data_IF_025567790415
#
_entry.id   IF_025567790415
#
_cell.length_a   1.000
_cell.length_b   1.000
_cell.length_c   1.000
_cell.angle_alpha   90.00
_cell.angle_beta   90.00
_cell.angle_gamma   90.00
#
_symmetry.space_group_name_H-M   'P 1'
#
loop_
_entity.id
_entity.type
_entity.pdbx_description
1 polymer ?
#
# COMPACT_ATOMS: atom_id res chain seq x y z
N UNK A 1 8.45 15.09 -8.40
CA UNK A 1 9.38 13.85 -8.43
C UNK A 1 9.36 13.44 -7.16
N UNK A 2 9.34 13.78 -6.16
CA UNK A 2 9.25 13.58 -4.99
C UNK A 2 8.21 11.61 -4.81
N UNK A 3 6.77 11.98 -5.49
CA UNK A 3 6.30 10.58 -5.62
C UNK A 3 6.88 9.39 -6.29
N UNK A 4 7.39 10.34 -7.80
CA UNK A 4 7.97 9.48 -8.93
C UNK A 4 9.40 8.64 -8.43
N UNK A 5 10.10 9.38 -7.31
CA UNK A 5 11.16 8.62 -6.40
C UNK A 5 10.78 8.03 -5.63
N UNK A 6 9.91 7.89 -5.00
CA UNK A 6 8.91 6.72 -3.99
C UNK A 6 8.88 5.58 -5.05
N UNK A 7 8.03 6.15 -5.98
CA UNK A 7 8.16 4.74 -6.83
C UNK A 7 8.58 4.07 -7.17
N UNK A 8 9.88 4.37 -7.96
CA UNK A 8 10.90 4.23 -8.57
C UNK A 8 11.64 3.45 -7.62
N UNK A 9 11.90 3.85 -5.69
CA UNK A 9 12.47 3.20 -5.09
C UNK A 9 11.53 1.90 -4.18
N UNK A 10 10.49 2.23 -4.04
CA UNK A 10 9.76 1.11 -3.57
C UNK A 10 9.07 0.05 -4.56
N UNK A 11 9.39 0.27 -5.52
CA UNK A 11 9.14 -0.92 -6.31
C UNK A 11 10.07 -1.55 -5.86
N UNK A 12 11.53 -1.66 -5.28
CA UNK A 12 12.65 -2.76 -4.96
C UNK A 12 11.71 -3.51 -3.80
N UNK A 13 11.47 -4.75 -3.75
CA UNK A 13 11.26 -5.45 -2.28
C UNK A 13 12.11 -5.18 -0.71
N UNK A 14 13.65 -5.34 -1.39
CA UNK A 14 14.38 -4.96 -0.15
C UNK A 14 14.06 -2.96 0.18
N UNK A 15 13.68 -2.16 -0.38
CA UNK A 15 14.18 -0.96 -0.10
C UNK A 15 12.65 -0.82 0.53
N UNK A 16 11.54 -1.19 -0.37
CA UNK A 16 10.07 -1.32 0.45
C UNK A 16 10.02 -1.70 1.50
N UNK A 17 10.61 -3.13 1.70
CA UNK A 17 11.26 -3.84 3.30
C UNK A 17 11.55 -2.75 4.51
N UNK A 18 12.72 -1.90 3.78
CA UNK A 18 13.43 -0.84 4.46
C UNK A 18 12.61 0.38 4.85
N UNK A 19 12.28 1.30 4.34
CA UNK A 19 11.00 2.00 3.87
C UNK A 19 9.90 1.40 5.20
N UNK A 20 9.60 0.20 5.01
CA UNK A 20 8.28 0.17 5.90
C UNK A 20 8.88 -0.29 7.80
N UNK A 21 10.05 -0.52 7.82
CA UNK A 21 10.78 -0.13 8.78
C UNK A 21 10.80 0.73 9.32
N UNK A 22 11.47 1.96 8.82
CA UNK A 22 11.80 3.28 8.82
C UNK A 22 10.54 4.18 9.37
N UNK A 23 9.25 3.44 8.66
CA UNK A 23 7.92 4.57 9.08
C UNK A 23 7.63 4.15 10.57
N UNK A 24 7.85 2.82 11.30
CA UNK A 24 7.42 1.92 12.71
C UNK A 24 7.12 0.60 13.12
N UNK A 25 7.32 0.65 13.79
CA UNK A 25 7.07 -0.70 14.26
C UNK A 25 5.97 -1.40 13.99
N UNK A 26 4.62 -0.78 14.82
CA UNK A 26 3.03 -1.17 14.54
C UNK A 26 2.57 -0.88 13.12
N UNK A 27 3.56 0.22 12.46
CA UNK A 27 2.77 -0.06 11.21
C UNK A 27 3.33 -1.38 10.22
N UNK A 28 4.81 -1.54 10.76
CA UNK A 28 5.69 -3.02 10.09
C UNK A 28 4.89 -3.83 10.24
N UNK A 29 4.70 -3.99 11.14
CA UNK A 29 3.61 -5.30 11.80
C UNK A 29 2.34 -5.52 11.09
N UNK A 30 1.21 -4.49 11.00
CA UNK A 30 0.46 -4.85 10.22
C UNK A 30 0.36 -4.74 8.38
N UNK A 31 1.49 -4.35 8.14
CA UNK A 31 2.21 -4.34 6.83
C UNK A 31 2.46 -6.08 6.44
N UNK A 32 3.30 -5.76 8.08
CA UNK A 32 4.00 -7.93 7.91
C UNK A 32 2.69 -9.18 7.76
N UNK A 33 1.54 -8.55 8.51
CA UNK A 33 0.28 -9.28 8.51
C UNK A 33 -0.40 -9.32 7.25
N UNK A 34 -0.62 -8.16 6.64
CA UNK A 34 -1.69 -8.51 5.53
C UNK A 34 -0.40 -9.06 4.31
N UNK A 35 0.34 -9.02 4.34
CA UNK A 35 1.46 -10.02 3.45
C UNK A 35 1.46 -11.07 3.81
N UNK A 36 1.55 -11.41 4.95
CA UNK A 36 1.54 -13.30 5.30
C UNK A 36 -0.14 -13.53 5.28
N UNK A 37 -1.15 -12.51 5.10
CA UNK A 37 -2.57 -13.21 4.34
C UNK A 37 -2.17 -13.77 3.13
N UNK A 38 -1.65 -13.12 2.39
CA UNK A 38 -1.46 -13.51 0.85
C UNK A 38 -0.39 -14.42 0.80
N UNK A 39 0.30 -14.77 1.83
CA UNK A 39 1.27 -15.87 1.50
C UNK A 39 2.52 -14.99 0.77
N UNK A 40 3.25 -13.75 1.28
CA UNK A 40 3.50 -13.36 0.62
C UNK A 40 4.97 -12.46 1.56
N UNK A 41 6.31 -12.18 1.32
CA UNK A 41 7.17 -11.44 1.92
C UNK A 41 6.74 -10.24 2.19
N UNK A 42 6.54 -9.06 2.67
CA UNK A 42 6.39 -7.71 3.55
C UNK A 42 6.77 -6.80 2.11
N UNK A 43 7.98 -6.97 1.78
CA UNK A 43 8.54 -5.98 0.63
C UNK A 43 8.20 -6.40 -0.45
N UNK A 44 8.14 -7.54 -0.95
CA UNK A 44 7.44 -8.32 -2.36
C UNK A 44 5.67 -7.16 -2.81
N UNK A 45 5.17 -7.55 -1.62
CA UNK A 45 3.88 -7.24 -1.09
C UNK A 45 3.58 -5.61 -0.97
N UNK A 46 4.51 -4.93 -0.29
CA UNK A 46 4.97 -3.36 -0.80
C UNK A 46 4.94 -2.85 -2.04
N UNK A 47 5.79 -3.74 -2.62
CA UNK A 47 6.48 -3.40 -4.41
C UNK A 47 5.69 -3.81 -4.92
N UNK A 48 4.71 -4.50 -4.61
CA UNK A 48 3.75 -4.63 -6.00
C UNK A 48 2.75 -3.49 -5.75
N UNK A 49 2.11 -3.11 -4.79
CA UNK A 49 1.15 -2.26 -4.21
C UNK A 49 1.84 -0.74 -5.18
N UNK A 50 2.96 -0.68 -4.46
CA UNK A 50 3.70 0.40 -5.39
C UNK A 50 3.34 0.54 -7.03
N UNK A 51 3.98 -0.65 -7.50
CA UNK A 51 3.75 -0.74 -9.25
C UNK A 51 2.54 -0.76 -9.69
N UNK A 52 1.14 -1.25 -8.19
CA UNK A 52 -0.03 -1.42 -9.13
C UNK A 52 -0.70 0.39 -9.08
N UNK A 53 -0.66 0.89 -7.97
CA UNK A 53 0.27 2.63 -7.66
C UNK A 53 0.58 3.22 -9.20
N UNK A 54 1.83 2.68 -9.59
CA UNK A 54 1.86 3.77 -10.55
C UNK A 54 1.39 3.51 -11.91
N UNK A 55 0.96 2.19 -12.09
CA UNK A 55 0.35 1.98 -13.45
C UNK A 55 -1.35 2.16 -13.48
N UNK A 56 -1.88 2.67 -12.24
CA UNK A 56 -3.10 3.14 -12.31
C UNK A 56 -3.40 4.40 -11.83
N UNK A 57 -2.87 5.26 -11.29
CA UNK A 57 -3.16 6.12 -10.11
C UNK A 57 -3.37 7.01 -11.71
N UNK A 58 -4.46 7.92 -11.60
CA UNK A 58 -4.70 9.18 -12.39
C UNK A 58 -4.34 10.16 -11.85
N UNK A 59 -4.37 11.30 -12.98
CA UNK A 59 -4.00 12.75 -12.42
C UNK A 59 -4.02 13.20 -10.70
N UNK A 60 -5.94 13.18 -10.57
CA UNK A 60 -6.17 13.39 -9.28
C UNK A 60 -5.82 12.41 -8.13
N UNK A 61 -5.47 11.39 -8.30
CA UNK A 61 -5.08 10.00 -7.38
C UNK A 61 -3.64 11.12 -7.15
N UNK A 62 -2.83 11.27 -8.20
CA UNK A 62 -1.34 11.74 -7.91
C UNK A 62 -1.56 12.96 -7.25
N UNK A 63 -2.28 13.48 -7.65
CA UNK A 63 -2.28 15.18 -6.88
C UNK A 63 -2.76 14.74 -5.74
N UNK A 64 -3.54 14.57 -5.02
CA UNK A 64 -4.24 14.21 -3.85
C UNK A 64 -2.77 13.59 -2.92
N UNK A 65 -2.16 12.52 -3.53
CA UNK A 65 -1.22 11.77 -2.55
C UNK A 65 0.18 13.57 -2.33
N UNK A 66 0.33 13.62 -3.55
CA UNK A 66 0.92 15.31 -3.65
C UNK A 66 0.79 16.02 -2.38
N UNK A 67 -0.70 16.24 -2.08
CA UNK A 67 -0.75 17.56 -1.48
C UNK A 67 -1.13 16.32 0.46
N UNK A 68 -0.68 15.52 0.63
CA UNK A 68 -0.55 14.88 1.45
C UNK A 68 0.65 14.48 2.59
N UNK A 69 1.41 15.00 1.23
CA UNK A 69 3.41 14.47 1.35
C UNK A 69 3.70 15.77 1.48
N UNK A 70 3.30 16.95 1.17
CA UNK A 70 3.67 18.31 1.02
C UNK A 70 4.00 19.22 2.75
N UNK A 71 5.22 19.22 2.81
CA UNK A 71 5.38 19.77 4.16
C UNK A 71 5.78 18.71 5.29
N UNK A 72 5.33 17.49 4.91
CA UNK A 72 6.29 16.33 5.70
C UNK A 72 7.57 16.52 5.77
N UNK A 73 8.27 15.80 7.03
CA UNK A 73 9.54 16.02 6.99
C UNK A 73 10.19 14.84 6.48
N UNK A 74 9.45 13.79 6.32
CA UNK A 74 9.84 12.38 5.55
C UNK A 74 8.49 12.19 4.28
N UNK A 75 8.53 12.76 3.27
CA UNK A 75 7.96 12.89 2.22
C UNK A 75 7.38 11.33 1.36
N UNK A 76 8.70 10.77 1.32
CA UNK A 76 8.68 9.44 0.96
C UNK A 76 8.00 8.73 1.77
N UNK A 77 8.45 8.56 3.18
CA UNK A 77 7.93 7.94 4.01
C UNK A 77 6.09 8.00 4.40
N UNK A 78 5.77 9.21 4.64
CA UNK A 78 4.43 9.61 4.66
C UNK A 78 4.03 9.16 3.36
N UNK A 79 4.08 9.01 2.13
CA UNK A 79 3.58 9.06 0.80
C UNK A 79 3.32 7.50 0.94
N UNK A 80 4.49 6.83 1.41
CA UNK A 80 4.24 5.23 1.39
C UNK A 80 3.14 4.75 2.37
N UNK A 81 2.96 5.40 3.45
CA UNK A 81 2.13 5.78 4.15
C UNK A 81 0.61 5.44 4.31
N UNK A 82 0.34 6.33 3.03
CA UNK A 82 -0.45 6.99 2.50
C UNK A 82 -1.08 5.91 1.36
N UNK A 83 -0.29 5.70 0.71
CA UNK A 83 -0.68 4.66 -0.24
C UNK A 83 -0.55 3.23 0.27
N UNK A 84 -0.63 2.61 1.40
CA UNK A 84 -0.77 1.23 2.02
C UNK A 84 -1.50 1.13 3.00
N UNK A 85 -1.95 2.15 3.61
CA UNK A 85 -3.17 2.21 4.74
C UNK A 85 -4.55 1.70 4.51
N UNK A 86 -4.84 2.24 2.94
CA UNK A 86 -6.24 1.34 2.04
C UNK A 86 -6.14 0.03 2.15
N UNK A 87 -5.29 -0.23 1.95
CA UNK A 87 -5.02 -1.87 2.06
C UNK A 87 -4.79 -2.67 3.27
N UNK A 88 -4.87 -1.63 4.26
CA UNK A 88 -4.77 -2.73 5.41
C UNK A 88 -5.98 -1.94 5.95
N UNK A 89 -6.92 -1.34 6.44
CA UNK A 89 -8.24 -1.02 6.73
C UNK A 89 -9.20 -2.04 6.40
N UNK A 90 -8.94 -2.95 5.10
CA UNK A 90 -9.73 -3.67 4.59
C UNK A 90 -10.36 -5.15 5.86
N UNK A 91 -9.07 -5.55 6.50
CA UNK A 91 -9.14 -6.27 7.28
C UNK A 91 -9.15 -6.51 8.77
N UNK A 92 -10.07 -5.09 9.35
CA UNK A 92 -10.69 -5.42 10.42
C UNK A 92 -12.24 -5.81 10.53
N UNK A 93 -13.17 -6.01 9.35
CA UNK A 93 -14.30 -6.26 9.16
C UNK A 93 -14.35 -7.44 8.67
N UNK A 94 -13.26 -8.44 8.70
CA UNK A 94 -13.71 -9.72 8.45
C UNK A 94 -12.87 -10.67 9.43
N UNK A 95 -13.41 -10.80 10.47
CA UNK A 95 -13.02 -11.49 11.86
C UNK A 95 -13.69 -12.22 12.20
N UNK A 96 -14.70 -13.24 11.60
CA UNK A 96 -15.39 -14.53 11.98
C UNK A 96 -15.64 -15.69 10.83
N UNK A 97 -15.42 -16.85 11.39
CA UNK A 97 -16.01 -17.67 10.01
C UNK A 97 -14.18 -18.00 8.91
N UNK A 98 -13.76 -19.26 9.81
CA UNK A 98 -12.83 -19.79 8.75
C UNK A 98 -13.43 -20.86 7.63
N UNK A 99 -13.23 -21.54 6.81
CA UNK A 99 -13.59 -22.25 5.85
C UNK A 99 -12.34 -22.41 4.70
N UNK A 100 -11.98 -23.51 4.46
CA UNK A 100 -10.54 -23.37 3.64
C UNK A 100 -11.43 -23.99 1.89
N UNK A 101 -11.13 -22.96 1.06
CA UNK A 101 -11.07 -22.96 -0.08
C UNK A 101 -10.06 -22.09 -1.08
N UNK A 102 -9.56 -22.83 -2.03
CA UNK A 102 -8.60 -21.84 -2.85
C UNK A 102 -9.16 -21.32 -4.04
N UNK A 103 -10.00 -20.39 -3.88
CA UNK A 103 -10.55 -19.74 -5.21
C UNK A 103 -9.55 -18.58 -5.34
N UNK A 104 -8.66 -18.41 -6.22
CA UNK A 104 -8.65 -17.57 -7.35
C UNK A 104 -8.07 -15.93 -6.58
N UNK A 105 -7.92 -15.68 -5.59
CA UNK A 105 -7.67 -14.26 -5.16
C UNK A 105 -7.04 -13.10 -6.13
N UNK A 106 -6.71 -13.44 -7.16
CA UNK A 106 -6.39 -12.38 -7.86
C UNK A 106 -7.34 -12.18 -8.95
N UNK A 107 -9.04 -12.26 -8.53
CA UNK A 107 -9.90 -11.99 -8.75
C UNK A 107 -10.73 -10.79 -7.99
N UNK A 108 -10.32 -10.94 -6.70
CA UNK A 108 -10.92 -9.79 -6.03
C UNK A 108 -10.10 -8.34 -5.81
N UNK A 109 -8.78 -8.48 -6.24
CA UNK A 109 -8.11 -7.12 -6.68
C UNK A 109 -8.90 -6.26 -7.89
N UNK A 110 -10.21 -6.26 -7.42
CA UNK A 110 -11.27 -6.13 -8.62
C UNK A 110 -10.77 -4.79 -9.32
N UNK A 111 -10.43 -4.11 -10.11
CA UNK A 111 -10.33 -2.88 -10.83
C UNK A 111 -11.24 -1.40 -10.34
N UNK A 112 -11.85 -1.84 -9.09
CA UNK A 112 -12.67 -0.92 -8.31
C UNK A 112 -11.78 0.40 -7.94
N UNK A 113 -10.42 -0.26 -7.11
CA UNK A 113 -9.72 0.62 -6.45
C UNK A 113 -8.58 1.90 -7.11
N UNK A 114 -8.73 2.12 -8.49
CA UNK A 114 -7.89 2.69 -9.27
C UNK A 114 -7.95 4.09 -9.35
N UNK A 115 -9.50 4.31 -8.42
CA UNK A 115 -9.78 5.61 -8.86
C UNK A 115 -10.78 5.96 -7.58
N UNK A 116 -11.02 5.44 -6.35
CA UNK A 116 -12.14 5.18 -5.54
C UNK A 116 -12.17 5.27 -4.16
N UNK A 117 -10.69 5.07 -3.99
CA UNK A 117 -10.59 6.00 -2.59
C UNK A 117 -10.57 7.00 -2.38
N UNK A 118 -11.81 7.68 -1.85
CA UNK A 118 -12.11 9.00 -1.55
C UNK A 118 -10.97 9.89 -0.64
N UNK A 119 -9.84 10.52 -1.21
CA UNK A 119 -9.59 11.24 -0.23
C UNK A 119 -10.44 12.20 0.02
N UNK A 120 -11.54 11.96 0.72
CA UNK A 120 -12.37 13.51 1.11
C UNK A 120 -12.25 13.45 2.00
N UNK A 121 -11.68 14.81 2.99
CA UNK A 121 -11.41 15.12 4.02
C UNK A 121 -11.33 16.72 4.00
#
# INVERSE_FOLDING_TARGET
MVIADMIHSCSNAHVAKAAVRCIGGAFAERVAAAARQKGMEMGGFVAILVQEFARCADGETMQALSREIVGADQPILRGLTCLLEPSLEVEELVGAEGDDSIESVSALYDRRKCGSVAYAH
#
